data_IF_153357375887
#
_entry.id   IF_153357375887
#
_cell.length_a   1.000
_cell.length_b   1.000
_cell.length_c   1.000
_cell.angle_alpha   90.00
_cell.angle_beta   90.00
_cell.angle_gamma   90.00
#
_symmetry.space_group_name_H-M   'P 1'
#
loop_
_entity.id
_entity.type
_entity.pdbx_description
1 polymer ?
#
# COMPACT_ATOMS: atom_id res chain seq x y z
N UNK A 1 5.45 -5.59 -10.62
CA UNK A 1 5.11 -6.80 -10.15
C UNK A 1 3.46 -6.30 -10.99
N UNK A 2 2.85 -7.25 -11.38
CA UNK A 2 1.72 -7.50 -12.72
C UNK A 2 0.65 -8.42 -11.89
N UNK A 3 0.70 -8.48 -10.62
CA UNK A 3 -0.46 -9.47 -9.90
C UNK A 3 -1.71 -7.98 -9.36
N UNK A 4 -3.24 -8.73 -8.97
CA UNK A 4 -4.01 -7.91 -8.64
C UNK A 4 -3.67 -7.75 -7.09
N UNK A 5 -2.76 -7.99 -6.44
CA UNK A 5 -2.15 -7.60 -4.85
C UNK A 5 -1.29 -6.70 -4.81
N UNK A 6 -0.17 -6.43 -6.09
CA UNK A 6 0.60 -5.47 -6.20
C UNK A 6 -0.09 -4.42 -6.11
N UNK A 7 -0.17 -3.46 -5.85
CA UNK A 7 -0.98 -1.84 -4.78
C UNK A 7 0.42 -0.69 -4.57
N UNK A 8 0.09 0.50 -4.05
CA UNK A 8 1.01 1.84 -4.28
C UNK A 8 1.51 1.33 -3.01
N UNK A 9 1.01 1.37 -1.69
CA UNK A 9 1.23 0.77 -0.99
C UNK A 9 2.26 -0.15 -0.38
N UNK A 10 2.10 -1.25 -1.05
CA UNK A 10 2.93 -2.34 -1.12
C UNK A 10 4.24 -1.64 -2.19
N UNK A 11 3.98 -1.37 -3.30
CA UNK A 11 5.31 -0.86 -4.41
C UNK A 11 6.12 0.05 -3.56
N UNK A 12 5.85 0.69 -2.46
CA UNK A 12 7.13 1.81 -1.68
C UNK A 12 7.08 1.25 -0.47
N UNK A 13 6.52 0.31 0.24
CA UNK A 13 6.61 -0.57 1.21
C UNK A 13 6.23 0.21 2.15
N UNK A 14 5.25 1.18 2.15
CA UNK A 14 4.74 1.98 3.28
C UNK A 14 3.50 0.58 3.51
N UNK A 15 2.81 -0.17 2.80
CA UNK A 15 2.28 -1.56 3.83
C UNK A 15 2.89 -2.31 5.16
N UNK A 16 3.84 -2.59 4.98
CA UNK A 16 5.61 -2.88 5.78
C UNK A 16 4.92 -2.13 7.37
N UNK A 17 4.82 -1.03 7.09
CA UNK A 17 5.36 -0.11 8.51
C UNK A 17 3.47 0.37 8.85
N UNK A 18 3.01 0.47 7.83
CA UNK A 18 0.99 0.44 8.52
C UNK A 18 1.04 -0.65 9.18
N UNK A 19 1.50 -2.05 8.97
CA UNK A 19 1.36 -3.29 9.34
C UNK A 19 1.71 -3.55 10.74
N UNK A 20 2.55 -2.70 11.04
CA UNK A 20 3.61 -2.40 12.37
C UNK A 20 2.53 -2.10 13.29
N UNK A 21 2.04 -0.66 12.56
CA UNK A 21 0.80 -0.28 13.80
C UNK A 21 -0.53 -0.89 14.11
N UNK A 22 -0.74 -1.82 13.23
CA UNK A 22 -1.65 -2.69 13.34
C UNK A 22 -1.32 -3.52 14.55
N UNK A 23 -0.62 -4.30 14.46
CA UNK A 23 -0.15 -5.14 15.16
C UNK A 23 -0.07 -4.82 16.78
N UNK A 24 0.26 -3.23 16.87
CA UNK A 24 0.39 -2.80 18.39
C UNK A 24 -1.20 -2.30 18.83
N UNK A 25 -2.07 -2.61 18.29
CA UNK A 25 -3.43 -2.06 18.67
C UNK A 25 -3.94 -2.91 19.97
N UNK A 26 -4.08 -2.91 20.61
CA UNK A 26 -4.73 -3.48 22.05
C UNK A 26 -5.49 -4.72 21.62
N UNK A 27 -6.19 -4.73 20.33
CA UNK A 27 -7.21 -6.04 20.10
C UNK A 27 -6.24 -6.81 19.64
N UNK A 28 -5.25 -6.54 18.45
CA UNK A 28 -4.58 -6.91 18.14
C UNK A 28 -3.21 -7.49 18.74
N UNK A 29 -2.93 -7.49 19.65
CA UNK A 29 -2.05 -7.98 21.00
C UNK A 29 -2.92 -8.87 21.81
N UNK A 30 -4.01 -8.45 22.41
CA UNK A 30 -5.02 -9.57 22.96
C UNK A 30 -5.14 -10.74 21.92
N UNK A 31 -5.43 -10.42 21.08
CA UNK A 31 -5.81 -12.09 19.89
C UNK A 31 -4.14 -12.62 19.53
N UNK A 32 -3.21 -11.81 19.81
CA UNK A 32 -2.23 -12.66 19.62
C UNK A 32 -1.26 -12.30 17.54
N UNK A 33 -2.62 -11.32 17.44
CA UNK A 33 -2.04 -10.45 15.75
C UNK A 33 -1.02 -10.02 15.41
N UNK A 34 0.20 -10.83 15.17
CA UNK A 34 1.61 -9.77 14.78
C UNK A 34 1.42 -8.88 13.39
N UNK A 35 2.39 -8.69 12.58
CA UNK A 35 2.45 -7.22 11.22
C UNK A 35 1.57 -8.84 10.39
N UNK A 36 2.57 -9.48 10.45
CA UNK A 36 2.26 -10.74 9.27
C UNK A 36 0.63 -11.46 9.36
N UNK A 37 -0.33 -10.94 10.17
CA UNK A 37 -1.44 -11.24 9.90
C UNK A 37 -2.81 -10.31 9.65
N UNK A 38 -1.70 -8.86 9.09
CA UNK A 38 -2.52 -7.77 8.58
C UNK A 38 -1.95 -8.05 6.57
N UNK A 39 -0.78 -8.92 6.67
CA UNK A 39 -0.49 -9.11 5.39
C UNK A 39 -1.67 -9.95 4.34
N UNK A 40 -2.02 -9.13 2.90
CA UNK A 40 -2.74 -9.70 1.91
C UNK A 40 -2.04 -10.50 0.77
N UNK A 41 -0.28 -10.82 1.33
CA UNK A 41 0.41 -11.68 0.17
C UNK A 41 0.58 -12.65 1.15
N UNK A 42 0.44 -12.58 2.54
CA UNK A 42 0.69 -13.96 3.00
C UNK A 42 -0.04 -13.88 4.36
N UNK A 43 -0.13 -15.07 5.19
CA UNK A 43 -0.39 -15.29 6.60
C UNK A 43 -1.98 -15.72 6.68
N UNK A 44 -2.68 -15.75 7.80
CA UNK A 44 -4.14 -16.31 7.51
C UNK A 44 -4.99 -15.52 7.92
N UNK A 45 -4.74 -14.25 7.70
CA UNK A 45 -5.63 -12.95 7.78
C UNK A 45 -6.41 -12.65 6.81
N UNK A 46 -6.17 -13.36 5.58
CA UNK A 46 -6.09 -13.04 4.53
C UNK A 46 -7.42 -13.54 4.27
N UNK A 47 -8.42 -13.00 3.17
CA UNK A 47 -9.92 -13.79 2.85
C UNK A 47 -9.28 -15.09 2.20
N UNK A 48 -10.23 -16.23 2.27
CA UNK A 48 -9.79 -17.44 1.81
C UNK A 48 -9.75 -17.73 0.25
N UNK A 49 -11.22 -17.01 -0.15
CA UNK A 49 -11.57 -17.17 -1.33
C UNK A 49 -10.65 -16.09 -2.47
N UNK A 50 -10.24 -15.21 -2.20
CA UNK A 50 -9.60 -14.84 -3.18
C UNK A 50 -8.38 -14.39 -2.96
N UNK A 51 -7.60 -15.27 -1.44
CA UNK A 51 -6.49 -15.23 -1.11
C UNK A 51 -5.50 -13.74 -0.87
N UNK A 52 -6.51 -12.72 -0.79
CA UNK A 52 -5.97 -11.57 -0.25
C UNK A 52 -5.92 -10.76 -1.56
N UNK A 53 -6.01 -11.11 -2.52
CA UNK A 53 -6.34 -10.00 -3.80
C UNK A 53 -7.76 -8.69 -3.40
N UNK A 54 -8.10 -9.34 -3.04
CA UNK A 54 -9.89 -8.69 -3.09
C UNK A 54 -10.56 -8.46 -4.42
N UNK A 55 -10.12 -9.18 -5.58
CA UNK A 55 -10.66 -9.18 -6.61
C UNK A 55 -10.63 -10.79 -7.49
N UNK A 56 -11.30 -10.76 -8.23
CA UNK A 56 -11.59 -11.99 -9.08
C UNK A 56 -11.04 -11.58 -10.49
N UNK A 57 -10.05 -12.15 -10.98
CA UNK A 57 -9.44 -12.14 -12.54
C UNK A 57 -10.44 -12.65 -13.70
N UNK A 58 -10.77 -11.89 -14.76
CA UNK A 58 -11.59 -12.47 -15.70
C UNK A 58 -10.45 -11.81 -16.48
N UNK A 59 -10.48 -12.90 -17.14
CA UNK A 59 -9.46 -12.91 -18.46
C UNK A 59 -10.48 -12.76 -19.79
N UNK A 60 -10.51 -12.48 -20.50
CA UNK A 60 -11.92 -11.96 -21.80
C UNK A 60 -10.79 -11.73 -23.07
N UNK A 61 -10.96 -12.66 -23.83
CA UNK A 61 -10.45 -12.86 -25.00
C UNK A 61 -10.20 -11.87 -26.35
N UNK A 62 -11.45 -11.40 -26.13
CA UNK A 62 -11.51 -9.73 -27.14
C UNK A 62 -11.10 -8.31 -26.46
N UNK A 63 -10.84 -8.38 -25.06
CA UNK A 63 -11.64 -7.15 -24.35
C UNK A 63 -10.67 -7.05 -23.17
N UNK A 64 -10.46 -6.25 -22.63
CA UNK A 64 -9.88 -5.74 -21.66
C UNK A 64 -10.02 -6.69 -20.44
N UNK A 65 -8.72 -7.45 -19.71
CA UNK A 65 -9.18 -7.86 -18.25
C UNK A 65 -10.41 -6.96 -17.64
N UNK A 66 -11.14 -8.15 -16.75
CA UNK A 66 -12.28 -7.48 -15.85
C UNK A 66 -11.76 -7.97 -14.32
N UNK A 67 -11.48 -6.63 -13.13
CA UNK A 67 -11.21 -7.42 -11.86
C UNK A 67 -12.35 -6.85 -11.58
N UNK A 68 -13.46 -8.16 -11.14
CA UNK A 68 -14.43 -8.24 -10.28
C UNK A 68 -14.46 -8.11 -8.72
N UNK A 69 -15.06 -7.52 -8.01
CA UNK A 69 -14.58 -7.47 -6.09
C UNK A 69 -15.00 -9.19 -5.64
N UNK A 70 -14.01 -9.83 -4.70
CA UNK A 70 -14.53 -11.04 -4.81
C UNK A 70 -15.65 -10.71 -4.02
N UNK A 71 -16.56 -11.61 -3.82
CA UNK A 71 -18.19 -11.73 -3.40
C UNK A 71 -17.98 -12.01 -1.64
N UNK A 72 -17.14 -12.68 -1.57
CA UNK A 72 -16.99 -12.84 0.36
C UNK A 72 -16.34 -12.18 1.25
N UNK A 73 -15.82 -11.18 0.48
CA UNK A 73 -15.15 -10.01 1.13
C UNK A 73 -14.98 -8.54 0.50
N UNK A 74 -16.08 -8.57 -0.54
CA UNK A 74 -16.29 -7.46 -1.20
C UNK A 74 -15.32 -6.24 -1.17
N UNK A 75 -13.91 -7.10 -1.93
CA UNK A 75 -13.07 -6.01 -2.35
C UNK A 75 -12.09 -6.39 -1.27
N UNK A 76 -12.39 -5.96 0.22
CA UNK A 76 -11.63 -5.80 2.00
C UNK A 76 -10.40 -7.09 1.97
N UNK A 77 -10.33 -7.59 0.94
CA UNK A 77 -9.18 -9.10 1.24
C UNK A 77 -8.70 -9.76 2.26
N UNK A 78 -9.50 -9.23 2.99
CA UNK A 78 -9.07 -9.98 4.76
C UNK A 78 -10.30 -10.57 5.09
N UNK A 79 -10.32 -11.38 6.23
CA UNK A 79 -11.71 -12.34 7.19
C UNK A 79 -12.06 -11.03 7.98
N UNK A 80 -13.16 -10.98 8.30
CA UNK A 80 -13.97 -10.42 8.89
C UNK A 80 -13.23 -9.71 10.21
N UNK A 81 -13.05 -10.98 11.46
CA UNK A 81 -12.45 -10.92 12.18
C UNK A 81 -11.25 -10.34 12.43
N UNK A 82 -10.52 -9.88 11.44
CA UNK A 82 -9.25 -9.11 11.07
C UNK A 82 -9.91 -7.50 11.26
N UNK A 83 -10.68 -7.60 10.38
CA UNK A 83 -11.03 -6.27 9.98
C UNK A 83 -12.11 -5.82 11.52
N UNK A 84 -12.04 -6.83 12.32
CA UNK A 84 -12.53 -5.54 13.84
C UNK A 84 -11.44 -4.81 14.51
N UNK A 85 -10.03 -5.82 14.51
CA UNK A 85 -9.15 -4.10 14.70
C UNK A 85 -8.85 -3.10 13.93
N UNK A 86 -9.02 -1.94 14.66
CA UNK A 86 -9.17 -0.70 13.87
C UNK A 86 -8.28 -0.23 14.59
N UNK A 87 -7.64 0.39 13.91
CA UNK A 87 -6.70 1.80 14.13
C UNK A 87 -7.05 2.96 14.27
N UNK A 88 -7.06 3.53 15.82
CA UNK A 88 -7.85 4.61 16.29
C UNK A 88 -7.08 5.92 15.76
N UNK A 89 -7.21 7.05 14.81
CA UNK A 89 -6.57 8.10 14.86
C UNK A 89 -7.73 9.15 14.53
N UNK A 90 -6.55 10.52 15.21
CA UNK A 90 -7.50 11.87 15.25
C UNK A 90 -6.78 12.44 14.06
N UNK A 91 -7.93 13.22 13.70
CA UNK A 91 -7.55 14.05 12.05
C UNK A 91 -7.77 15.92 12.94
N UNK A 92 -7.40 16.38 11.82
CA UNK A 92 -7.03 17.42 12.10
C UNK A 92 -9.09 18.29 12.12
N UNK A 93 -9.18 19.17 13.43
CA UNK A 93 -11.01 19.08 13.58
C UNK A 93 -11.27 18.51 14.63
N UNK A 94 -10.14 17.55 15.56
CA UNK A 94 -10.12 16.91 16.35
C UNK A 94 -11.76 15.64 15.95
N UNK A 95 -11.52 15.17 14.70
CA UNK A 95 -12.79 14.07 14.31
C UNK A 95 -11.41 12.67 14.64
N UNK A 96 -12.27 11.88 15.29
CA UNK A 96 -11.35 10.44 15.41
C UNK A 96 -12.13 9.45 14.54
N UNK A 97 -11.35 8.58 13.79
CA UNK A 97 -11.37 7.62 13.28
C UNK A 97 -11.11 6.43 13.16
N UNK A 98 -11.88 5.14 13.32
CA UNK A 98 -11.40 4.29 13.44
C UNK A 98 -11.45 3.07 12.53
N UNK A 99 -10.28 2.96 11.78
CA UNK A 99 -9.89 2.66 10.48
C UNK A 99 -9.66 0.87 10.48
N UNK A 100 -10.48 -0.35 9.90
CA UNK A 100 -9.64 -1.17 9.56
C UNK A 100 -8.18 -1.15 8.69
N UNK A 101 -7.76 -2.11 8.76
CA UNK A 101 -6.61 -2.47 7.63
C UNK A 101 -7.11 -2.49 5.77
N UNK A 102 -8.60 -2.73 5.83
CA UNK A 102 -8.71 -2.41 4.80
C UNK A 102 -9.74 -1.51 4.23
N UNK A 103 -9.52 -0.54 4.77
CA UNK A 103 -10.59 1.09 5.38
C UNK A 103 -9.12 1.79 4.91
N UNK A 104 -8.32 1.36 5.78
CA UNK A 104 -6.50 2.06 5.55
C UNK A 104 -6.51 1.89 3.65
N UNK A 105 -6.55 0.95 3.26
CA UNK A 105 -6.29 0.47 1.90
C UNK A 105 -7.65 1.22 0.85
N UNK A 106 -8.39 1.55 1.73
CA UNK A 106 -8.97 1.96 0.39
C UNK A 106 -9.11 3.91 0.50
N UNK A 107 -7.97 4.62 1.26
CA UNK A 107 -7.95 5.78 1.23
C UNK A 107 -6.78 6.28 -0.21
N UNK A 108 -7.42 7.42 -0.62
CA UNK A 108 -5.91 7.87 -0.92
C UNK A 108 -4.91 8.22 -0.66
N UNK A 109 -3.50 8.55 -1.69
CA UNK A 109 -1.94 8.43 -0.74
C UNK A 109 -2.20 10.42 0.03
N UNK A 110 -3.05 10.98 -0.27
CA UNK A 110 -3.42 12.14 0.11
C UNK A 110 -3.92 12.39 1.64
N UNK A 111 -5.11 11.71 1.37
CA UNK A 111 -5.71 11.05 2.71
C UNK A 111 -4.40 10.51 3.97
N UNK A 112 -4.22 9.70 3.37
CA UNK A 112 -3.46 8.64 4.17
C UNK A 112 -2.22 9.50 4.55
N UNK A 113 -1.71 9.92 3.95
CA UNK A 113 -0.38 11.56 4.03
C UNK A 113 -1.08 12.28 5.73
N UNK A 114 -2.83 12.71 5.75
CA UNK A 114 -3.06 13.33 6.86
C UNK A 114 -3.54 12.36 7.62
N UNK A 115 -3.54 11.08 7.22
CA UNK A 115 -3.80 10.25 8.77
C UNK A 115 -2.78 9.76 9.47
N UNK A 116 -1.71 9.75 8.41
CA UNK A 116 -0.23 9.16 9.53
C UNK A 116 0.74 10.18 9.80
N UNK A 117 0.16 11.57 9.42
CA UNK A 117 0.86 12.53 9.98
C UNK A 117 1.98 12.75 11.02
N UNK A 118 1.89 11.88 11.96
CA UNK A 118 2.35 11.63 12.98
C UNK A 118 3.72 10.47 13.22
N UNK A 119 3.15 9.61 12.20
CA UNK A 119 3.88 8.08 11.49
C UNK A 119 4.96 7.89 10.44
N UNK A 120 6.22 9.06 11.68
CA UNK A 120 7.78 9.46 10.44
C UNK A 120 7.75 8.28 9.09
N UNK A 121 7.85 6.89 9.88
CA UNK A 121 8.29 5.67 8.87
C UNK A 121 7.14 5.56 7.48
N UNK A 122 5.99 5.87 7.86
CA UNK A 122 4.88 5.57 6.72
C UNK A 122 5.23 6.72 6.08
N UNK A 123 5.33 8.23 6.95
CA UNK A 123 5.20 9.22 5.64
C UNK A 123 6.52 9.12 4.75
N UNK A 124 7.88 8.61 4.92
CA UNK A 124 9.17 8.84 4.46
C UNK A 124 8.82 7.77 3.29
N UNK A 125 7.94 6.76 3.39
CA UNK A 125 8.21 6.20 2.07
C UNK A 125 6.71 6.15 1.55
N UNK A 126 5.53 7.12 1.92
CA UNK A 126 4.69 7.59 0.97
C UNK A 126 4.97 8.89 0.50
N UNK A 127 6.01 9.53 0.76
CA UNK A 127 5.83 11.24 0.06
C UNK A 127 6.51 10.60 -1.48
N UNK A 128 7.71 9.62 -1.71
CA UNK A 128 8.13 9.64 -3.03
C UNK A 128 6.88 9.34 -4.23
N UNK A 129 5.43 8.88 -3.98
CA UNK A 129 4.53 9.06 -4.26
C UNK A 129 3.74 10.34 -4.62
N UNK A 130 3.53 11.39 -3.73
CA UNK A 130 3.00 12.06 -3.87
C UNK A 130 4.24 13.37 -4.68
N UNK A 131 5.30 13.12 -4.78
CA UNK A 131 6.57 13.95 -5.44
C UNK A 131 6.29 13.13 -7.33
N UNK A 132 5.61 12.24 -7.28
CA UNK A 132 5.32 11.99 -8.66
C UNK A 132 3.90 12.18 -8.83
N UNK A 133 3.30 12.79 -8.33
CA UNK A 133 2.10 13.01 -8.44
C UNK A 133 0.86 12.30 -8.73
N UNK A 134 0.89 11.28 -8.06
CA UNK A 134 0.19 10.33 -7.58
C UNK A 134 -0.97 10.46 -6.52
N UNK A 135 -0.48 11.61 -5.53
CA UNK A 135 -1.83 11.62 -4.48
C UNK A 135 -2.81 11.41 -4.64
N UNK A 136 -3.66 11.31 -5.79
CA UNK A 136 -5.02 10.78 -5.72
C UNK A 136 -5.13 9.44 -6.04
N UNK A 137 -4.09 8.75 -5.93
CA UNK A 137 -4.08 7.31 -6.23
C UNK A 137 -4.62 6.81 -4.72
N UNK A 138 -5.44 5.43 -4.80
CA UNK A 138 -6.04 4.63 -3.38
C UNK A 138 -4.92 3.61 -2.96
N UNK A 139 -4.09 4.03 -2.01
CA UNK A 139 -3.68 3.34 -1.33
C UNK A 139 -3.39 1.07 -1.70
N UNK A 140 -4.73 0.88 -1.80
CA UNK A 140 -4.84 -0.64 -2.32
C UNK A 140 -5.25 -1.22 -3.95
N UNK A 141 -5.30 0.00 -4.36
CA UNK A 141 -5.55 -0.16 -5.92
C UNK A 141 -4.59 -1.02 -6.79
N UNK A 142 -5.27 -2.03 -7.19
CA UNK A 142 -4.37 -3.09 -7.87
C UNK A 142 -3.66 -2.04 -9.04
N UNK A 143 -2.27 -2.42 -8.85
CA UNK A 143 -1.45 -1.49 -10.15
C UNK A 143 -1.92 -2.10 -11.58
N UNK A 144 -2.22 -3.16 -11.83
CA UNK A 144 -3.02 -3.80 -13.41
C UNK A 144 -4.07 -2.58 -13.57
N UNK A 145 -5.07 -2.03 -12.99
CA UNK A 145 -6.01 -1.12 -13.23
C UNK A 145 -5.64 0.78 -13.54
N UNK A 146 -4.24 0.96 -13.07
CA UNK A 146 -3.32 1.63 -13.20
C UNK A 146 -3.11 2.35 -15.08
N UNK A 147 -3.51 3.80 -15.23
CA UNK A 147 -3.17 3.74 -16.58
C UNK A 147 -1.50 3.73 -16.70
N UNK A 148 -0.49 3.68 -18.01
CA UNK A 148 0.36 3.21 -18.00
C UNK A 148 1.30 4.62 -17.70
N UNK A 149 1.21 5.62 -17.93
CA UNK A 149 1.41 6.44 -16.85
C UNK A 149 1.65 6.63 -15.81
N UNK A 150 0.98 6.69 -15.36
CA UNK A 150 0.68 6.27 -13.11
C UNK A 150 1.36 4.95 -13.10
N UNK A 151 1.71 3.86 -14.00
CA UNK A 151 1.81 2.70 -13.81
C UNK A 151 3.72 3.10 -13.48
N UNK A 152 4.11 3.30 -14.46
CA UNK A 152 5.26 4.43 -15.03
C UNK A 152 5.99 5.29 -13.86
N UNK A 153 5.30 6.35 -13.39
CA UNK A 153 5.34 7.34 -12.33
C UNK A 153 5.44 6.57 -10.61
N UNK A 154 4.42 5.46 -10.72
CA UNK A 154 4.66 4.54 -9.23
C UNK A 154 6.30 4.00 -9.32
N UNK A 155 6.65 3.45 -10.43
CA UNK A 155 7.71 2.97 -10.44
C UNK A 155 8.92 3.93 -10.07
N UNK A 156 8.52 4.78 -10.43
CA UNK A 156 9.65 5.97 -10.34
C UNK A 156 9.70 6.23 -8.87
N UNK A 157 8.56 6.37 -8.05
CA UNK A 157 8.39 6.36 -6.54
C UNK A 157 9.14 5.51 -5.58
N UNK A 158 8.72 4.08 -6.26
CA UNK A 158 9.41 2.90 -5.47
C UNK A 158 10.88 2.91 -5.55
N UNK A 159 11.60 3.04 -6.75
CA UNK A 159 13.47 3.98 -6.53
C UNK A 159 13.61 4.72 -5.56
N UNK A 160 13.26 6.23 -5.73
CA UNK A 160 12.78 7.18 -4.82
C UNK A 160 12.95 6.61 -3.51
N UNK A 161 11.49 5.84 -3.43
CA UNK A 161 11.42 5.12 -1.42
C UNK A 161 12.41 3.83 -0.97
N UNK A 162 13.14 3.32 -1.73
CA UNK A 162 14.39 2.29 -1.63
C UNK A 162 16.09 2.95 -1.13
N UNK A 163 16.17 4.52 -2.45
CA UNK A 163 16.81 5.43 -2.74
C UNK A 163 17.10 6.03 -0.63
N UNK A 164 15.89 6.48 -0.17
CA UNK A 164 15.68 6.98 0.63
C UNK A 164 15.93 6.22 1.85
N UNK A 165 15.28 4.94 1.83
CA UNK A 165 15.89 3.50 2.85
C UNK A 165 17.45 3.58 3.26
N UNK A 166 18.04 3.51 1.84
CA UNK A 166 19.90 3.48 1.78
C UNK A 166 20.14 4.03 2.67
N UNK A 167 19.86 5.49 2.85
CA UNK A 167 20.42 6.44 3.36
C UNK A 167 20.32 6.34 4.96
N UNK A 168 19.40 5.72 5.76
CA UNK A 168 19.32 5.31 6.91
C UNK A 168 20.28 4.25 7.99
N UNK A 169 20.94 3.85 6.69
CA UNK A 169 21.39 2.19 7.03
C UNK A 169 22.43 1.56 7.59
N UNK A 170 23.60 3.02 7.04
CA UNK A 170 24.98 3.15 7.47
C UNK A 170 25.47 4.06 7.58
N UNK A 171 26.16 4.05 9.16
CA UNK A 171 26.79 4.69 9.71
C UNK A 171 28.67 4.53 9.01
N UNK A 172 28.91 3.65 8.17
CA UNK A 172 30.28 3.24 7.26
C UNK A 172 30.37 4.59 6.15
N UNK A 173 31.62 4.79 5.46
CA UNK A 173 31.52 5.46 4.85
C UNK A 173 31.69 4.19 3.15
N UNK A 174 30.93 3.13 2.76
CA UNK A 174 30.83 2.37 2.24
C UNK A 174 31.08 3.54 0.61
N UNK A 175 31.99 2.87 0.02
CA UNK A 175 31.79 3.96 -1.95
C UNK A 175 30.71 3.68 -2.31
N UNK A 176 29.64 4.66 -2.22
CA UNK A 176 28.33 4.29 -2.55
C UNK A 176 28.36 4.35 -4.01
N UNK A 177 28.09 3.14 -5.03
CA UNK A 177 27.88 2.77 -6.33
C UNK A 177 27.13 4.28 -6.32
N UNK A 178 27.05 5.16 -7.53
CA UNK A 178 25.65 5.71 -7.36
C UNK A 178 24.95 4.79 -8.51
N UNK A 179 23.65 4.85 -8.55
CA UNK A 179 22.88 4.48 -9.42
C UNK A 179 22.08 5.48 -10.60
N UNK A 180 22.08 4.91 -11.55
CA UNK A 180 21.86 5.81 -12.94
C UNK A 180 20.83 5.35 -13.02
N UNK A 181 19.30 6.54 -13.23
CA UNK A 181 18.00 5.92 -13.45
C UNK A 181 18.11 6.56 -15.27
N UNK A 182 17.42 5.35 -16.05
CA UNK A 182 17.59 5.82 -17.46
C UNK A 182 16.45 5.96 -17.15
N UNK A 183 15.10 6.96 -17.76
CA UNK A 183 13.45 7.21 -18.14
C UNK A 183 14.08 7.17 -20.25
N UNK A 184 13.02 5.96 -20.25
CA UNK A 184 12.35 6.41 -22.06
C UNK A 184 10.93 7.08 -21.53
N UNK A 185 10.76 8.04 -22.37
CA UNK A 185 9.47 8.74 -22.29
C UNK A 185 9.06 9.03 -21.10
N UNK A 186 9.78 9.94 -20.21
CA UNK A 186 9.45 10.27 -19.03
C UNK A 186 7.55 10.69 -18.60
N UNK A 187 7.77 11.57 -20.03
CA UNK A 187 6.47 12.65 -20.23
C UNK A 187 4.99 12.06 -20.56
N UNK A 188 5.47 10.40 -21.02
CA UNK A 188 4.32 9.90 -22.08
C UNK A 188 3.08 9.81 -20.55
N UNK A 189 1.91 10.16 -21.02
CA UNK A 189 0.53 10.49 -19.79
C UNK A 189 0.42 11.64 -18.90
N UNK A 190 1.50 12.85 -19.07
CA UNK A 190 1.62 13.52 -18.69
C UNK A 190 0.40 14.64 -19.08
#
# INVERSE_FOLDING_TARGET
>A
GKTARSNPASYVGAFDEIRKLFAVVPMAVQRGYGAGMFSFNAGNGRCPTCGGSGFEHVEMQFLSDVYLRCPDCDGRRYRAELLDVKLDRRLPGDVTRDLSVADVLELTVSEAVQLFRDDREVLRVLQPIVDVGLEYVKLGQPVPTLSGGEAQRLKLAGFLAEAAQGTTASRQPVARRGTLYMFDEPTTGL
#
